data_IF_542486625128
#
_entry.id   IF_542486625128
#
_cell.length_a   1.000
_cell.length_b   1.000
_cell.length_c   1.000
_cell.angle_alpha   90.00
_cell.angle_beta   90.00
_cell.angle_gamma   90.00
#
_symmetry.space_group_name_H-M   'P 1'
#
loop_
_entity.id
_entity.type
_entity.pdbx_description
1 polymer ?
#
# COMPACT_ATOMS: atom_id res chain seq x y z
N UNK A 1 -1.89 -61.44 -46.45
CA UNK A 1 -2.36 -60.95 -45.24
C UNK A 1 -1.92 -59.80 -44.63
N UNK A 2 -1.90 -58.63 -45.29
CA UNK A 2 -1.16 -57.41 -45.43
C UNK A 2 -2.09 -56.26 -44.26
N UNK A 3 -1.74 -55.95 -42.65
CA UNK A 3 -2.02 -55.16 -41.81
C UNK A 3 -1.35 -53.73 -42.04
N UNK A 4 -2.88 -52.83 -42.33
CA UNK A 4 -2.77 -51.53 -42.50
C UNK A 4 -2.75 -50.98 -40.93
N UNK A 5 -1.40 -50.44 -40.64
CA UNK A 5 -1.57 -49.53 -39.22
C UNK A 5 -1.95 -47.91 -39.94
N UNK A 6 -3.01 -47.41 -39.75
CA UNK A 6 -3.60 -46.20 -39.87
C UNK A 6 -3.29 -45.66 -39.07
N UNK A 7 -2.03 -44.77 -39.11
CA UNK A 7 -1.69 -44.01 -38.17
C UNK A 7 -2.39 -42.22 -38.00
N UNK A 8 -3.28 -42.65 -36.81
CA UNK A 8 -3.70 -41.59 -36.48
C UNK A 8 -3.00 -39.80 -36.32
N UNK A 9 -2.98 -39.31 -37.11
CA UNK A 9 -2.15 -37.80 -36.97
C UNK A 9 -2.76 -37.01 -35.49
N UNK A 10 -2.41 -36.93 -34.71
CA UNK A 10 -2.23 -36.17 -33.73
C UNK A 10 -2.41 -35.04 -33.81
N UNK A 11 -3.37 -33.70 -34.16
CA UNK A 11 -3.88 -32.91 -34.62
C UNK A 11 -3.28 -32.06 -33.57
N UNK A 12 -1.66 -31.14 -33.61
CA UNK A 12 -1.40 -30.51 -32.71
C UNK A 12 -2.57 -28.98 -32.31
N UNK A 13 -2.60 -29.06 -31.07
CA UNK A 13 -3.51 -27.57 -31.12
C UNK A 13 -3.12 -26.47 -31.55
N UNK A 14 -4.08 -25.41 -32.23
CA UNK A 14 -3.47 -24.25 -32.96
C UNK A 14 -3.57 -23.31 -31.87
N UNK A 15 -2.46 -22.50 -32.30
CA UNK A 15 -2.11 -21.14 -31.33
C UNK A 15 -3.20 -20.60 -30.83
N UNK A 16 -3.86 -20.25 -29.74
CA UNK A 16 -4.94 -19.37 -29.59
C UNK A 16 -4.38 -17.68 -29.40
N UNK A 17 -4.82 -17.05 -30.96
CA UNK A 17 -4.44 -15.87 -30.88
C UNK A 17 -4.95 -14.54 -29.78
N UNK A 18 -3.71 -13.93 -29.27
CA UNK A 18 -4.51 -12.74 -27.67
C UNK A 18 -5.43 -12.46 -28.27
N UNK A 19 -6.80 -12.40 -27.25
CA UNK A 19 -8.08 -11.57 -28.14
C UNK A 19 -7.79 -9.47 -27.54
N UNK A 20 -7.83 -9.14 -29.31
CA UNK A 20 -7.40 -8.19 -29.44
C UNK A 20 -8.15 -6.93 -27.55
N UNK A 21 -7.24 -5.99 -27.27
CA UNK A 21 -7.95 -5.32 -26.17
C UNK A 21 -8.74 -4.10 -26.42
N UNK A 22 -10.20 -3.82 -26.22
CA UNK A 22 -10.71 -2.94 -26.36
C UNK A 22 -11.03 -1.43 -25.61
N UNK A 23 -11.48 -1.11 -26.21
CA UNK A 23 -12.15 0.26 -25.30
C UNK A 23 -12.45 0.67 -24.01
N UNK A 24 -13.38 -0.86 -23.95
CA UNK A 24 -14.01 -0.95 -22.50
C UNK A 24 -13.16 -1.60 -21.51
N UNK A 25 -12.06 -2.26 -21.97
CA UNK A 25 -11.34 -3.02 -21.45
C UNK A 25 -10.36 -1.79 -20.47
N UNK A 26 -9.73 -1.07 -21.34
CA UNK A 26 -9.06 0.74 -20.69
C UNK A 26 -10.46 0.75 -19.86
N UNK A 27 -11.41 0.85 -19.98
CA UNK A 27 -12.20 1.74 -19.21
C UNK A 27 -12.36 0.89 -17.61
N UNK A 28 -12.48 -0.20 -17.87
CA UNK A 28 -13.22 -1.16 -16.78
C UNK A 28 -11.50 -1.02 -15.85
N UNK A 29 -10.40 -1.29 -16.63
CA UNK A 29 -9.34 -1.53 -15.97
C UNK A 29 -8.59 0.32 -15.50
N UNK A 30 -9.34 1.49 -16.28
CA UNK A 30 -8.75 2.70 -15.20
C UNK A 30 -10.10 2.77 -14.30
N UNK A 31 -11.39 2.33 -14.22
CA UNK A 31 -12.32 2.35 -13.23
C UNK A 31 -11.66 1.34 -11.77
N UNK A 32 -10.95 -0.22 -12.13
CA UNK A 32 -10.62 -0.42 -11.03
C UNK A 32 -9.27 0.13 -10.39
N UNK A 33 -8.76 0.63 -10.85
CA UNK A 33 -7.83 1.93 -10.59
C UNK A 33 -8.11 3.23 -9.68
N UNK A 34 -9.28 4.21 -10.15
CA UNK A 34 -9.88 4.59 -9.53
C UNK A 34 -10.92 4.43 -8.22
N UNK A 35 -10.91 2.89 -8.16
CA UNK A 35 -11.68 2.03 -7.30
C UNK A 35 -10.53 2.19 -5.83
N UNK A 36 -9.02 1.80 -6.65
CA UNK A 36 -7.85 1.59 -5.32
C UNK A 36 -7.53 3.12 -4.90
N UNK A 37 -7.73 4.47 -5.06
CA UNK A 37 -7.87 5.44 -4.69
C UNK A 37 -9.03 5.95 -3.86
N UNK A 38 -9.94 4.75 -3.54
CA UNK A 38 -11.08 5.42 -2.55
C UNK A 38 -10.88 4.78 -1.18
N UNK A 39 -9.64 5.08 -0.31
CA UNK A 39 -9.36 4.58 0.91
C UNK A 39 -10.38 3.81 1.74
N UNK A 40 -11.83 4.46 1.61
CA UNK A 40 -13.15 3.75 2.43
C UNK A 40 -14.18 2.86 1.83
N UNK A 41 -13.90 2.63 0.29
CA UNK A 41 -14.30 1.85 -0.73
C UNK A 41 -14.00 0.29 -0.36
N UNK A 42 -14.60 0.05 -0.31
CA UNK A 42 -14.31 -1.89 0.61
C UNK A 42 -14.79 -2.96 -0.57
N UNK A 43 -14.42 -3.84 -1.43
CA UNK A 43 -14.54 -4.77 -2.57
C UNK A 43 -15.58 -5.35 -1.75
N UNK A 44 -16.11 -5.69 -1.16
CA UNK A 44 -17.55 -6.54 -0.03
C UNK A 44 -18.67 -5.60 -0.52
N UNK A 45 -18.26 -4.03 -0.39
CA UNK A 45 -19.96 -3.36 -0.42
C UNK A 45 -20.11 -2.78 -1.82
N UNK A 46 -19.25 -3.31 -2.77
CA UNK A 46 -19.25 -2.61 -4.40
C UNK A 46 -19.18 -3.82 -5.06
N UNK A 47 -20.29 -4.37 -5.97
CA UNK A 47 -20.37 -5.15 -6.87
C UNK A 47 -19.47 -5.06 -8.11
N UNK A 48 -19.43 -4.11 -8.81
CA UNK A 48 -18.76 -3.87 -10.17
C UNK A 48 -17.14 -4.04 -9.66
N UNK A 49 -16.76 -3.51 -8.31
CA UNK A 49 -15.52 -3.38 -7.67
C UNK A 49 -14.92 -4.69 -7.64
N UNK A 50 -15.74 -5.62 -6.96
CA UNK A 50 -15.46 -7.02 -6.77
C UNK A 50 -15.50 -7.77 -7.59
N UNK A 51 -15.97 -7.85 -8.64
CA UNK A 51 -16.14 -7.84 -10.40
C UNK A 51 -14.68 -7.85 -11.19
N UNK A 52 -14.47 -6.53 -10.83
CA UNK A 52 -12.95 -6.04 -11.51
C UNK A 52 -12.17 -6.99 -11.30
N UNK A 53 -11.79 -7.06 -9.22
CA UNK A 53 -10.81 -7.77 -9.11
C UNK A 53 -10.87 -8.94 -9.48
N UNK A 54 -11.58 -9.58 -9.53
CA UNK A 54 -11.95 -11.15 -10.28
C UNK A 54 -11.58 -11.58 -11.55
N UNK A 55 -11.38 -10.54 -11.89
CA UNK A 55 -11.08 -10.19 -13.40
C UNK A 55 -10.13 -10.10 -13.59
N UNK A 56 -9.25 -9.50 -12.61
CA UNK A 56 -7.97 -8.90 -12.49
C UNK A 56 -7.23 -10.17 -12.41
N UNK A 57 -7.85 -11.12 -11.15
CA UNK A 57 -7.04 -11.92 -11.02
C UNK A 57 -6.99 -13.62 -11.94
N UNK A 58 -8.03 -13.45 -12.95
CA UNK A 58 -8.14 -14.34 -13.70
C UNK A 58 -8.07 -14.04 -15.21
N UNK A 59 -7.73 -13.03 -15.51
CA UNK A 59 -7.81 -12.02 -16.81
C UNK A 59 -6.16 -11.84 -16.49
N UNK A 60 -5.25 -12.33 -17.16
CA UNK A 60 -3.63 -11.80 -16.92
C UNK A 60 -3.20 -10.66 -17.97
N UNK A 61 -4.45 -10.71 -19.11
CA UNK A 61 -4.09 -9.57 -20.51
C UNK A 61 -4.74 -8.44 -19.51
N UNK A 62 -5.41 -8.38 -19.53
CA UNK A 62 -6.52 -7.15 -18.16
C UNK A 62 -5.69 -6.86 -17.07
N UNK A 63 -5.60 -7.66 -16.92
CA UNK A 63 -4.46 -7.66 -15.41
C UNK A 63 -2.71 -6.44 -15.81
N UNK A 64 -2.58 -6.90 -16.94
CA UNK A 64 -1.16 -5.75 -17.09
C UNK A 64 -1.91 -4.15 -17.87
N UNK A 65 -3.05 -4.75 -18.33
CA UNK A 65 -3.24 -3.58 -18.54
C UNK A 65 -3.98 -2.39 -17.37
N UNK A 66 -4.34 -3.01 -16.15
CA UNK A 66 -5.03 -1.57 -15.19
C UNK A 66 -3.30 -1.51 -14.58
N UNK A 67 -2.37 -2.50 -14.68
CA UNK A 67 -1.08 -2.06 -14.37
C UNK A 67 -0.34 -1.25 -14.98
N UNK A 68 -1.01 -1.08 -16.36
CA UNK A 68 -0.08 -0.10 -17.51
C UNK A 68 -0.98 0.99 -17.39
N UNK A 69 -2.15 1.39 -17.10
CA UNK A 69 -3.00 2.56 -16.53
C UNK A 69 -2.60 2.96 -15.31
N UNK A 70 -2.37 2.26 -14.29
CA UNK A 70 -1.67 2.82 -12.47
C UNK A 70 -0.23 3.35 -13.19
N UNK A 71 0.77 2.49 -13.63
CA UNK A 71 2.25 2.94 -13.72
C UNK A 71 1.93 4.59 -14.56
N UNK A 72 0.93 4.53 -15.49
CA UNK A 72 0.88 5.36 -16.44
C UNK A 72 0.32 6.72 -15.39
N UNK A 73 -0.45 6.41 -14.01
CA UNK A 73 -0.60 7.57 -13.56
C UNK A 73 0.55 7.60 -12.43
N UNK A 74 1.77 7.01 -12.38
CA UNK A 74 2.35 7.21 -11.49
C UNK A 74 2.06 6.67 -9.99
N UNK A 75 1.44 5.47 -10.13
CA UNK A 75 1.27 4.81 -8.99
C UNK A 75 2.12 3.40 -8.82
N UNK A 76 2.02 2.76 -8.00
CA UNK A 76 2.19 1.40 -7.44
C UNK A 76 1.91 0.32 -7.68
N UNK A 77 1.06 -0.86 -7.84
CA UNK A 77 0.01 -1.43 -7.42
C UNK A 77 0.91 -2.09 -6.47
N UNK A 78 0.77 -2.11 -4.93
CA UNK A 78 1.15 -3.12 -3.83
C UNK A 78 0.58 -4.46 -3.57
N UNK A 79 -0.77 -4.30 -4.00
CA UNK A 79 -1.64 -5.53 -3.18
C UNK A 79 -2.82 -5.28 -4.64
N UNK A 80 -3.39 -6.62 -5.13
CA UNK A 80 -4.83 -6.80 -5.28
C UNK A 80 -5.55 -7.89 -4.86
N UNK A 81 -6.08 -8.46 -3.80
CA UNK A 81 -7.16 -9.27 -3.71
C UNK A 81 -8.28 -8.76 -2.88
N UNK A 82 -9.14 -10.09 -2.98
CA UNK A 82 -10.98 -9.70 -2.70
C UNK A 82 -11.01 -8.89 -1.31
N UNK A 83 -9.80 -9.06 -0.32
CA UNK A 83 -10.12 -8.30 0.65
C UNK A 83 -9.44 -7.15 0.66
N UNK A 84 -8.34 -6.93 0.43
CA UNK A 84 -8.11 -5.39 0.19
C UNK A 84 -8.50 -4.57 -0.65
N UNK A 85 -8.61 -5.17 -1.75
CA UNK A 85 -9.02 -4.69 -3.14
C UNK A 85 -7.39 -4.42 -3.69
N UNK A 86 -7.78 -3.30 -4.15
CA UNK A 86 -6.44 -2.56 -5.24
C UNK A 86 -5.63 -1.42 -4.74
N UNK A 87 -4.93 -2.17 -3.51
CA UNK A 87 -3.82 -1.21 -2.92
C UNK A 87 -3.03 -0.90 -3.69
N UNK A 88 -3.09 0.56 -4.21
CA UNK A 88 -2.35 1.48 -4.86
C UNK A 88 -1.43 2.64 -3.71
N UNK A 89 0.02 2.90 -4.46
CA UNK A 89 0.62 3.96 -3.63
C UNK A 89 1.00 4.98 -4.93
N UNK A 90 1.79 6.13 -4.60
CA UNK A 90 2.09 7.14 -5.59
C UNK A 90 3.76 7.04 -5.64
N UNK A 91 4.06 6.72 -6.63
CA UNK A 91 5.21 6.77 -6.72
C UNK A 91 6.33 8.07 -6.79
N UNK A 92 7.43 8.71 -6.43
CA UNK A 92 7.92 9.58 -6.26
C UNK A 92 7.67 10.63 -6.75
N UNK A 93 7.56 10.51 -8.07
CA UNK A 93 7.44 11.44 -9.18
C UNK A 93 5.87 11.45 -9.63
N UNK A 94 5.32 11.27 -8.65
CA UNK A 94 3.39 11.18 -9.34
C UNK A 94 3.25 12.39 -8.72
N UNK A 95 1.75 12.73 -9.43
CA UNK A 95 0.73 13.86 -9.14
C UNK A 95 0.29 13.33 -7.87
N UNK A 96 0.52 12.06 -7.18
CA UNK A 96 -0.60 11.67 -6.58
C UNK A 96 0.90 11.64 -5.01
N UNK A 97 1.74 11.93 -5.10
CA UNK A 97 2.89 11.81 -4.45
C UNK A 97 2.44 13.03 -3.13
N UNK A 98 2.62 13.23 -1.63
CA UNK A 98 2.41 13.78 -0.87
C UNK A 98 3.64 14.27 -0.26
N UNK A 99 4.33 15.33 -0.93
CA UNK A 99 5.19 15.82 -0.78
C UNK A 99 5.90 16.28 0.62
N UNK A 100 6.75 15.99 1.83
CA UNK A 100 7.13 16.40 2.87
C UNK A 100 6.87 17.84 3.05
N UNK A 101 7.17 19.09 2.02
CA UNK A 101 6.69 20.34 2.47
C UNK A 101 5.12 20.95 2.34
N UNK A 102 4.59 19.70 1.33
CA UNK A 102 2.92 19.74 1.50
C UNK A 102 2.45 19.13 3.05
N UNK A 103 2.65 18.51 3.29
CA UNK A 103 2.51 17.97 4.66
C UNK A 103 2.58 18.85 5.60
N UNK A 104 4.24 19.14 6.05
CA UNK A 104 3.98 20.33 6.54
C UNK A 104 3.60 21.63 6.71
N UNK A 105 3.36 22.20 5.20
CA UNK A 105 2.74 23.27 5.69
C UNK A 105 1.50 22.92 5.96
N UNK A 106 0.55 21.47 6.08
CA UNK A 106 -0.68 21.76 6.41
C UNK A 106 -1.18 21.55 7.65
N UNK A 107 0.20 20.86 8.18
CA UNK A 107 0.42 20.33 10.32
C UNK A 107 1.08 21.42 10.92
N UNK A 108 1.23 22.49 10.02
CA UNK A 108 2.17 23.61 10.65
C UNK A 108 1.19 24.59 11.51
N UNK A 109 0.14 24.08 11.81
CA UNK A 109 -0.52 25.60 12.98
C UNK A 109 0.43 25.91 14.00
N UNK A 110 0.46 25.11 15.00
CA UNK A 110 1.28 25.52 16.20
C UNK A 110 2.72 24.75 16.40
N UNK A 111 3.35 24.97 16.93
CA UNK A 111 4.79 24.17 16.97
C UNK A 111 4.60 22.95 17.82
N UNK A 112 3.91 23.22 19.35
CA UNK A 112 3.75 21.67 19.48
C UNK A 112 3.66 20.47 18.24
N UNK A 113 2.35 21.03 17.76
CA UNK A 113 1.86 20.28 16.74
C UNK A 113 3.24 19.74 15.91
N UNK A 114 3.78 20.01 15.54
CA UNK A 114 4.93 19.88 14.56
C UNK A 114 5.90 19.00 15.23
N UNK A 115 5.85 19.49 16.81
CA UNK A 115 6.89 18.09 17.69
C UNK A 115 6.08 16.94 17.53
N UNK A 116 4.94 16.94 18.10
CA UNK A 116 4.12 15.60 18.35
C UNK A 116 4.11 14.64 16.99
N UNK A 117 4.27 15.61 16.01
CA UNK A 117 4.01 14.91 14.38
C UNK A 117 5.51 14.63 14.07
N UNK A 118 6.48 14.92 14.71
CA UNK A 118 7.84 14.54 14.32
C UNK A 118 7.63 12.95 15.33
N UNK A 119 7.48 13.33 16.12
CA UNK A 119 7.57 11.77 17.14
C UNK A 119 6.67 10.57 16.75
N UNK A 120 5.88 10.77 15.88
CA UNK A 120 4.77 10.19 15.50
C UNK A 120 5.49 9.39 14.47
N UNK A 121 6.00 10.00 13.43
CA UNK A 121 6.57 9.51 12.36
C UNK A 121 8.18 8.86 12.81
N UNK A 122 8.56 9.16 14.05
CA UNK A 122 10.12 8.28 14.98
C UNK A 122 9.01 6.80 15.31
N UNK A 123 8.25 7.17 15.80
CA UNK A 123 7.36 5.98 16.31
C UNK A 123 7.25 4.63 15.16
N UNK A 124 6.07 5.61 14.50
CA UNK A 124 6.25 4.62 12.79
C UNK A 124 7.37 3.95 12.21
N UNK A 125 8.41 5.01 12.16
CA UNK A 125 9.49 4.30 11.39
C UNK A 125 10.33 3.06 12.58
N UNK A 126 10.47 3.33 13.81
CA UNK A 126 10.80 2.51 14.57
C UNK A 126 10.25 1.02 14.35
N UNK A 127 8.98 1.30 14.36
CA UNK A 127 8.16 0.42 14.56
C UNK A 127 7.63 -0.59 13.07
N UNK A 128 7.71 0.20 12.20
CA UNK A 128 7.84 -0.28 10.88
C UNK A 128 9.16 -1.60 10.33
N UNK A 129 10.87 -0.48 10.90
CA UNK A 129 11.51 -0.88 10.33
C UNK A 129 12.60 -1.35 12.08
N UNK A 130 12.47 -2.23 12.19
CA UNK A 130 13.26 -2.11 13.58
C UNK A 130 14.91 -2.75 13.17
N UNK A 131 15.27 -2.89 12.61
CA UNK A 131 16.34 -3.36 12.37
C UNK A 131 16.92 -2.22 10.73
N UNK A 132 18.14 -1.92 10.81
CA UNK A 132 18.63 -0.89 9.67
C UNK A 132 18.81 -1.32 8.25
N UNK A 133 18.65 -3.01 7.90
CA UNK A 133 18.63 -3.57 6.98
C UNK A 133 17.20 -3.69 6.52
N UNK A 134 15.72 -3.41 6.98
CA UNK A 134 14.45 -3.35 7.16
C UNK A 134 14.41 -1.86 6.13
N UNK A 135 14.97 -1.03 6.62
CA UNK A 135 15.01 0.42 6.12
C UNK A 135 15.26 0.35 4.62
N UNK A 136 16.36 -0.26 4.28
CA UNK A 136 17.47 -0.59 3.24
C UNK A 136 17.09 -1.27 1.88
N UNK A 137 15.69 -2.00 2.67
CA UNK A 137 15.21 -2.87 1.48
C UNK A 137 13.84 -2.41 0.69
N UNK A 138 13.68 -2.11 -0.34
CA UNK A 138 12.42 -1.60 -1.15
C UNK A 138 11.32 -2.40 -1.13
N UNK A 139 11.83 -3.67 -1.21
CA UNK A 139 10.85 -4.83 -0.79
C UNK A 139 9.84 -4.64 0.76
N UNK A 140 10.56 -4.62 1.48
CA UNK A 140 10.29 -4.66 3.14
C UNK A 140 9.08 -3.96 2.94
N UNK A 141 7.83 -4.52 3.92
CA UNK A 141 6.54 -3.89 3.73
C UNK A 141 6.34 -3.91 5.45
N UNK A 142 6.84 -2.74 6.15
CA UNK A 142 6.46 -2.40 7.82
C UNK A 142 4.47 -2.22 7.68
N UNK A 143 4.87 -3.24 8.82
CA UNK A 143 2.69 -2.71 9.13
C UNK A 143 2.85 -2.49 10.74
N UNK A 144 1.94 -1.07 10.92
CA UNK A 144 1.93 -0.43 11.78
C UNK A 144 0.33 -0.29 12.01
N UNK A 145 -0.14 0.32 13.06
CA UNK A 145 -1.22 0.55 13.38
C UNK A 145 -1.37 1.50 14.26
N UNK A 146 -2.37 2.42 14.20
CA UNK A 146 -2.58 3.74 14.80
C UNK A 146 -2.24 3.77 16.25
N UNK A 147 -3.23 3.04 16.81
CA UNK A 147 -3.19 2.45 18.15
C UNK A 147 -1.93 1.95 18.72
N UNK A 148 -1.50 0.81 18.21
CA UNK A 148 0.22 0.53 17.89
C UNK A 148 1.17 1.54 18.37
N UNK A 149 0.99 2.90 17.40
CA UNK A 149 2.19 3.55 17.49
C UNK A 149 1.96 4.91 19.02
N UNK A 150 0.66 5.21 19.08
CA UNK A 150 -0.19 5.83 20.78
C UNK A 150 0.45 4.74 21.44
N UNK A 151 0.33 3.31 21.56
CA UNK A 151 0.72 2.47 22.76
C UNK A 151 2.38 2.94 22.89
N UNK A 152 2.95 2.76 21.91
CA UNK A 152 4.76 2.73 21.59
C UNK A 152 5.32 4.22 22.65
N UNK A 153 4.79 5.39 21.24
CA UNK A 153 4.85 6.75 21.96
C UNK A 153 4.59 7.06 23.34
N UNK A 154 3.64 6.69 23.98
CA UNK A 154 3.23 6.28 25.68
C UNK A 154 4.17 5.54 26.39
N UNK A 155 4.80 4.73 25.98
CA UNK A 155 5.77 3.73 26.54
C UNK A 155 6.91 4.32 26.29
N UNK A 156 7.00 4.39 25.84
CA UNK A 156 8.84 5.50 25.29
C UNK A 156 8.61 6.80 26.60
N UNK A 157 7.98 7.54 26.48
CA UNK A 157 7.86 8.73 27.62
C UNK A 157 8.24 8.39 28.92
N UNK A 158 6.80 7.02 29.22
CA UNK A 158 6.85 6.93 30.75
C UNK A 158 8.70 5.49 30.98
N UNK A 159 8.90 4.92 30.27
CA UNK A 159 10.45 4.99 30.32
C UNK A 159 11.70 5.86 30.65
N UNK A 160 11.19 7.11 29.97
CA UNK A 160 12.32 8.32 29.48
C UNK A 160 11.73 9.05 31.10
N UNK A 161 10.58 8.95 31.90
CA UNK A 161 10.66 9.50 32.88
C UNK A 161 11.20 8.86 33.89
N UNK A 162 10.62 7.39 34.46
CA UNK A 162 11.43 6.17 34.98
C UNK A 162 13.13 6.93 35.00
N UNK A 163 13.64 6.52 33.95
CA UNK A 163 15.04 6.99 34.08
C UNK A 163 15.52 8.23 34.86
N UNK A 164 14.66 9.08 34.17
CA UNK A 164 15.20 10.86 34.63
C UNK A 164 15.13 10.44 36.55
N UNK A 165 14.10 10.43 36.41
CA UNK A 165 13.55 10.19 38.16
C UNK A 165 14.76 9.29 38.86
N UNK A 166 15.92 7.83 38.27
CA UNK A 166 16.63 7.63 38.45
C UNK A 166 18.11 8.22 38.65
N UNK A 167 17.82 8.77 37.43
CA UNK A 167 19.01 10.04 37.53
C UNK A 167 19.32 11.25 37.99
N UNK A 168 18.04 11.44 38.55
CA UNK A 168 17.83 12.65 39.55
C UNK A 168 17.52 14.07 38.29
N UNK A 169 17.57 13.84 37.27
CA UNK A 169 17.23 14.53 35.75
C UNK A 169 16.05 15.28 35.43
N UNK A 170 15.09 15.03 36.38
CA UNK A 170 13.66 15.04 35.80
C UNK A 170 13.32 16.69 36.07
N UNK A 171 13.33 17.67 35.01
CA UNK A 171 13.08 18.81 35.49
C UNK A 171 11.71 19.18 34.69
N UNK A 172 10.93 18.70 34.66
CA UNK A 172 9.42 18.65 34.03
C UNK A 172 9.12 18.99 35.44
N UNK A 173 8.15 20.56 35.31
CA UNK A 173 7.31 21.24 35.90
C UNK A 173 5.95 19.92 36.51
N UNK A 174 5.88 20.05 37.99
CA UNK A 174 4.38 18.99 38.32
C UNK A 174 3.22 19.71 37.57
N UNK A 175 2.35 18.61 36.97
CA UNK A 175 1.57 18.71 36.50
C UNK A 175 0.63 19.77 36.83
N UNK A 176 0.39 20.18 38.26
CA UNK A 176 -0.13 20.78 38.91
C UNK A 176 0.95 22.14 39.48
N UNK A 177 1.73 22.90 39.19
CA UNK A 177 2.49 23.28 39.21
C UNK A 177 1.84 25.21 38.59
N UNK A 178 1.64 26.09 38.57
CA UNK A 178 1.13 27.55 38.19
C UNK A 178 1.65 27.90 37.32
#
# INVERSE_FOLDING_TARGET
MSEHVEWSDTEAPTPSVPAAVTPADAADAARLVAFGLQPKLQPARDQEYAELLRRYREDPPFARLADAVAAGLGLVVLEVSPRAGMAVTAAEDSVFAVRMGDYARRTSADGGDRFLHGLAHLAVAAMAFPRPEDLADDGYIGRVSVNGVDAFVRQACRRLEERAEEVGENTDPATDAP
#
